data_IF_513553922762
#
_entry.id   IF_513553922762
#
_cell.length_a   1.000
_cell.length_b   1.000
_cell.length_c   1.000
_cell.angle_alpha   90.00
_cell.angle_beta   90.00
_cell.angle_gamma   90.00
#
_symmetry.space_group_name_H-M   'P 1'
#
loop_
_entity.id
_entity.type
_entity.pdbx_description
1 polymer ?
#
# COMPACT_ATOMS: atom_id res chain seq x y z
N UNK A 1 -9.58 -6.74 -22.00
CA UNK A 1 -9.10 -6.75 -20.46
C UNK A 1 -9.23 -5.48 -19.41
N UNK A 2 -10.07 -4.80 -18.94
CA UNK A 2 -10.33 -3.76 -18.78
C UNK A 2 -9.26 -2.39 -17.87
N UNK A 3 -8.55 -1.45 -18.51
CA UNK A 3 -7.41 -0.83 -17.48
C UNK A 3 -8.36 -0.35 -15.99
N UNK A 4 -7.08 -0.93 -14.73
CA UNK A 4 -7.49 -0.88 -13.52
C UNK A 4 -6.32 0.31 -13.27
N UNK A 5 -5.29 1.02 -13.91
CA UNK A 5 -4.38 2.03 -13.45
C UNK A 5 -4.14 2.70 -14.83
N UNK A 6 -4.14 3.92 -14.72
CA UNK A 6 -3.68 4.73 -16.05
C UNK A 6 -2.46 5.74 -15.52
N UNK A 7 -1.44 5.83 -15.27
CA UNK A 7 -0.45 7.00 -15.42
C UNK A 7 -0.13 8.11 -16.64
N UNK A 8 -0.03 8.79 -16.77
CA UNK A 8 -0.25 9.77 -17.86
C UNK A 8 0.75 10.98 -17.47
N UNK A 9 1.86 11.52 -18.45
CA UNK A 9 3.31 11.88 -18.09
C UNK A 9 3.72 12.34 -16.32
N UNK A 10 3.47 11.34 -15.78
CA UNK A 10 3.94 11.02 -14.36
C UNK A 10 4.90 11.62 -14.06
N UNK A 11 5.07 13.08 -13.51
CA UNK A 11 6.57 13.51 -12.59
C UNK A 11 6.18 13.93 -11.46
N UNK A 12 7.98 13.78 -10.53
CA UNK A 12 7.95 13.77 -9.02
C UNK A 12 9.23 14.33 -8.97
N UNK A 13 9.20 15.44 -8.02
CA UNK A 13 10.35 16.16 -7.80
C UNK A 13 9.62 16.57 -6.18
N UNK A 14 11.13 16.19 -5.63
CA UNK A 14 11.00 16.76 -4.30
C UNK A 14 12.10 18.11 -4.26
N UNK A 15 11.85 18.88 -3.17
CA UNK A 15 12.53 19.96 -3.26
C UNK A 15 13.37 19.52 -1.72
N UNK A 16 14.44 20.43 -1.48
CA UNK A 16 15.20 19.29 -0.98
C UNK A 16 16.53 20.99 -0.93
N UNK A 17 16.05 21.78 0.47
CA UNK A 17 16.70 23.31 0.56
C UNK A 17 16.47 24.14 -1.66
N UNK A 18 17.37 24.53 -1.70
CA UNK A 18 17.80 25.21 -2.82
C UNK A 18 17.03 24.22 -4.22
N UNK A 19 17.47 23.03 -4.10
CA UNK A 19 17.72 21.98 -5.16
C UNK A 19 16.72 21.13 -5.49
N UNK A 20 15.90 20.74 -6.93
CA UNK A 20 14.96 19.94 -7.17
C UNK A 20 15.61 19.17 -8.08
N UNK A 21 15.28 17.69 -6.59
CA UNK A 21 15.49 16.44 -7.24
C UNK A 21 14.57 15.79 -8.28
N UNK A 22 15.03 15.72 -9.30
CA UNK A 22 13.20 14.59 -10.13
C UNK A 22 13.68 13.33 -9.93
N UNK A 23 12.77 12.81 -9.19
CA UNK A 23 13.07 11.61 -9.11
C UNK A 23 12.06 10.57 -9.63
N UNK A 24 10.62 11.21 -10.75
CA UNK A 24 10.47 10.40 -11.95
C UNK A 24 10.08 11.25 -13.18
N UNK A 25 10.24 11.11 -13.93
CA UNK A 25 10.27 11.80 -15.28
C UNK A 25 9.54 11.37 -16.59
N UNK A 26 8.61 11.61 -16.69
CA UNK A 26 7.54 11.82 -18.07
C UNK A 26 7.23 10.31 -17.96
N UNK A 27 6.98 9.94 -17.08
CA UNK A 27 6.31 8.27 -16.93
C UNK A 27 4.71 8.02 -17.46
N UNK A 28 4.45 6.85 -18.32
CA UNK A 28 3.54 6.60 -18.40
C UNK A 28 3.30 4.88 -18.47
N UNK A 29 2.27 4.28 -18.10
CA UNK A 29 2.14 3.13 -17.40
C UNK A 29 0.70 3.04 -17.28
N UNK A 30 0.26 1.67 -17.90
CA UNK A 30 -0.55 1.49 -18.10
C UNK A 30 -1.17 0.27 -17.48
N UNK A 31 -1.99 -0.29 -16.28
CA UNK A 31 -1.91 -2.04 -16.02
C UNK A 31 -3.34 -2.27 -16.14
N UNK A 32 -3.71 -3.39 -16.61
CA UNK A 32 -5.15 -3.96 -16.40
C UNK A 32 -5.16 -4.53 -15.30
N UNK A 33 -6.73 -5.10 -15.15
CA UNK A 33 -7.13 -6.12 -14.36
C UNK A 33 -6.62 -7.71 -14.19
N UNK A 34 -6.31 -7.84 -13.08
CA UNK A 34 -5.51 -9.63 -12.96
C UNK A 34 -4.26 -9.54 -13.74
N UNK A 35 -3.48 -8.42 -14.21
CA UNK A 35 -2.08 -8.48 -14.49
C UNK A 35 -1.30 -7.99 -12.93
N UNK A 36 0.08 -8.92 -13.56
CA UNK A 36 0.81 -8.76 -12.51
C UNK A 36 2.19 -7.63 -12.86
N UNK A 37 2.05 -6.96 -12.40
CA UNK A 37 3.42 -6.36 -13.02
C UNK A 37 4.86 -5.87 -12.37
N UNK A 38 6.01 -6.27 -12.35
CA UNK A 38 7.22 -5.78 -11.88
C UNK A 38 7.96 -5.06 -12.32
N UNK A 39 8.10 -4.18 -11.01
CA UNK A 39 9.31 -2.69 -10.80
C UNK A 39 10.60 -3.07 -11.08
N UNK A 40 11.77 -3.42 -11.67
CA UNK A 40 12.50 -3.30 -11.53
C UNK A 40 13.89 -2.20 -11.94
N UNK A 41 14.93 -1.86 -11.35
CA UNK A 41 16.09 -0.85 -11.18
C UNK A 41 16.96 -0.58 -10.59
N UNK A 42 17.85 -0.02 -10.61
CA UNK A 42 18.80 0.36 -9.38
C UNK A 42 18.09 0.74 -8.10
N UNK A 43 18.92 0.79 -6.98
CA UNK A 43 18.42 1.19 -5.57
C UNK A 43 18.75 3.01 -6.16
N UNK A 44 17.81 3.82 -5.30
CA UNK A 44 17.56 4.91 -5.82
C UNK A 44 16.57 5.48 -7.09
N UNK A 45 16.38 4.57 -7.91
CA UNK A 45 15.79 4.75 -9.34
C UNK A 45 14.50 5.16 -9.15
N UNK A 46 13.67 5.33 -7.88
CA UNK A 46 12.20 5.76 -7.71
C UNK A 46 10.96 4.88 -7.73
N UNK A 47 11.79 3.52 -7.97
CA UNK A 47 10.72 2.58 -7.75
C UNK A 47 9.91 2.41 -6.57
N UNK A 48 10.10 2.53 -5.22
CA UNK A 48 9.08 2.90 -3.98
C UNK A 48 8.38 4.03 -4.22
N UNK A 49 8.85 5.18 -4.55
CA UNK A 49 8.01 6.20 -5.32
C UNK A 49 7.02 6.36 -6.62
N UNK A 50 7.21 5.74 -6.72
CA UNK A 50 6.36 5.07 -8.23
C UNK A 50 5.04 4.40 -7.66
N UNK A 51 5.62 3.20 -6.25
CA UNK A 51 4.83 2.48 -6.12
C UNK A 51 4.23 2.85 -4.81
N UNK A 52 4.11 4.16 -4.27
CA UNK A 52 3.46 4.92 -3.28
C UNK A 52 2.30 5.90 -3.96
N UNK A 53 2.82 6.79 -5.24
CA UNK A 53 1.77 6.96 -6.26
C UNK A 53 1.06 6.40 -6.62
N UNK A 54 1.07 5.19 -6.79
CA UNK A 54 0.35 4.48 -7.85
C UNK A 54 -0.86 3.61 -6.28
N UNK A 55 -0.17 3.35 -5.28
CA UNK A 55 -0.89 3.26 -3.73
C UNK A 55 -1.63 4.98 -3.50
N UNK A 56 -1.79 5.89 -4.19
CA UNK A 56 -2.22 7.13 -3.63
C UNK A 56 -1.72 7.72 -2.60
N UNK A 57 -0.68 7.21 -1.73
CA UNK A 57 0.41 8.03 -0.36
C UNK A 57 1.08 8.73 -0.98
N UNK A 58 0.99 9.21 -2.31
CA UNK A 58 2.38 10.31 -2.85
C UNK A 58 1.30 11.19 -3.83
N UNK A 59 1.21 12.20 -4.45
CA UNK A 59 1.28 13.01 -5.41
C UNK A 59 2.37 13.26 -6.33
N UNK A 60 1.85 13.41 -7.63
CA UNK A 60 2.51 13.56 -8.38
C UNK A 60 2.66 15.30 -8.70
N UNK A 61 4.28 15.96 -8.82
CA UNK A 61 4.30 16.92 -9.24
C UNK A 61 3.54 17.65 -10.55
N UNK A 62 3.70 16.97 -11.30
CA UNK A 62 2.36 16.81 -12.88
C UNK A 62 2.14 15.70 -13.08
N UNK A 63 1.26 15.54 -14.23
CA UNK A 63 0.83 14.45 -14.90
C UNK A 63 -0.82 13.95 -14.35
N UNK A 64 -1.16 12.94 -14.64
CA UNK A 64 -2.51 12.25 -14.49
C UNK A 64 -2.79 11.15 -13.97
N UNK A 65 -3.28 10.84 -12.89
CA UNK A 65 -3.47 9.26 -12.35
C UNK A 65 -5.02 8.97 -12.29
N UNK A 66 -4.90 8.10 -13.20
CA UNK A 66 -6.51 6.87 -13.61
C UNK A 66 -6.38 6.23 -12.79
N UNK A 67 -7.84 5.79 -11.70
CA UNK A 67 -7.74 4.71 -10.92
C UNK A 67 -9.77 4.11 -12.19
N UNK A 68 -9.72 3.10 -12.57
CA UNK A 68 -10.71 2.21 -13.07
C UNK A 68 -11.49 3.65 -13.93
N UNK A 69 -10.89 4.30 -14.64
CA UNK A 69 -10.85 5.50 -15.35
C UNK A 69 -11.30 6.48 -14.74
N UNK A 70 -11.72 6.56 -13.36
CA UNK A 70 -11.68 8.31 -12.72
C UNK A 70 -10.07 8.72 -12.43
N UNK A 71 -10.03 9.44 -13.28
CA UNK A 71 -9.22 10.62 -13.18
C UNK A 71 -9.29 10.82 -11.08
N UNK A 72 -7.70 10.62 -10.82
CA UNK A 72 -7.79 10.92 -8.85
C UNK A 72 -6.72 11.79 -8.55
N UNK A 73 -5.78 12.42 -9.54
CA UNK A 73 -5.13 13.34 -9.41
C UNK A 73 -5.21 14.16 -8.39
N UNK A 74 -6.26 14.94 -8.81
CA UNK A 74 -6.91 15.90 -8.09
C UNK A 74 -7.81 15.78 -6.79
N UNK A 75 -8.36 14.91 -6.30
CA UNK A 75 -8.84 14.43 -5.69
C UNK A 75 -8.18 14.80 -3.65
N UNK A 76 -9.32 15.08 -3.14
CA UNK A 76 -8.99 15.49 -1.62
C UNK A 76 -8.35 14.48 -1.62
N UNK A 77 -7.82 14.40 -0.05
CA UNK A 77 -7.46 12.90 1.12
C UNK A 77 -8.41 12.25 1.27
N UNK A 78 -9.42 12.89 1.44
CA UNK A 78 -10.26 12.04 2.12
C UNK A 78 -10.90 11.10 0.96
N UNK A 79 -11.36 11.62 -0.36
CA UNK A 79 -11.88 10.31 -1.60
C UNK A 79 -10.46 9.83 -1.56
N UNK A 80 -9.29 10.14 -2.18
CA UNK A 80 -8.17 9.10 -2.39
C UNK A 80 -8.38 8.08 -1.09
N UNK A 81 -8.10 8.46 -0.03
CA UNK A 81 -8.49 7.29 1.38
C UNK A 81 -9.73 6.18 1.34
N UNK A 82 -10.71 7.15 0.84
CA UNK A 82 -11.80 5.74 0.38
C UNK A 82 -11.58 5.08 -0.40
N UNK A 83 -10.83 5.27 -1.68
CA UNK A 83 -11.03 4.59 -2.87
C UNK A 83 -9.42 3.46 -2.49
N UNK A 84 -8.52 3.83 -1.74
CA UNK A 84 -7.57 3.54 -1.24
C UNK A 84 -7.97 2.34 -0.34
N UNK A 85 -8.47 2.23 0.52
CA UNK A 85 -9.39 1.71 1.47
C UNK A 85 -9.90 0.21 1.39
N UNK A 86 -11.14 0.72 -0.05
CA UNK A 86 -11.94 -0.32 -0.84
C UNK A 86 -11.09 -1.19 -1.91
N UNK A 87 -9.75 -0.69 -2.20
CA UNK A 87 -9.16 -1.13 -3.35
C UNK A 87 -7.95 -1.23 -3.78
N UNK A 88 -6.85 -1.39 -2.75
CA UNK A 88 -5.46 -0.89 -2.23
C UNK A 88 -4.74 -1.43 -1.62
N UNK A 89 -4.42 -2.96 -1.44
CA UNK A 89 -3.33 -3.25 -0.58
C UNK A 89 -2.22 -2.81 -0.63
N UNK A 90 -1.74 -2.19 0.63
CA UNK A 90 0.15 -2.23 0.38
C UNK A 90 0.93 -3.10 1.28
N UNK A 91 1.82 -3.76 0.94
CA UNK A 91 3.08 -4.39 1.76
C UNK A 91 3.93 -3.96 1.74
N UNK A 92 4.20 -3.08 3.01
CA UNK A 92 5.62 -2.37 2.85
C UNK A 92 6.91 -3.96 3.53
N UNK A 93 8.18 -3.17 2.79
CA UNK A 93 9.58 -3.70 3.60
C UNK A 93 9.65 -4.08 5.22
N UNK A 94 8.90 -2.44 5.30
CA UNK A 94 9.46 -2.64 7.10
C UNK A 94 8.49 -2.94 7.82
N UNK A 95 7.45 -3.82 7.23
CA UNK A 95 6.30 -4.39 7.91
C UNK A 95 5.23 -3.02 8.40
N UNK A 96 5.58 -2.35 9.01
CA UNK A 96 4.81 -1.17 9.63
C UNK A 96 3.74 -1.70 10.56
N UNK A 97 4.23 -2.78 11.49
CA UNK A 97 3.46 -3.36 12.57
C UNK A 97 3.29 -2.54 13.80
N UNK A 98 1.88 -2.09 14.25
CA UNK A 98 1.87 -1.41 15.36
C UNK A 98 2.69 -2.21 16.67
N UNK A 99 4.01 -1.59 17.18
CA UNK A 99 4.38 -2.48 17.90
C UNK A 99 3.64 -2.51 19.24
N UNK A 100 2.87 -1.96 19.68
CA UNK A 100 2.24 -2.43 20.80
C UNK A 100 0.74 -3.07 21.03
N UNK A 101 0.84 -3.52 19.64
CA UNK A 101 -0.49 -4.56 19.37
C UNK A 101 -0.18 -5.97 19.20
N UNK A 102 -0.54 -6.35 19.56
CA UNK A 102 -0.86 -8.40 19.01
C UNK A 102 -0.74 -8.42 17.83
N UNK A 103 -0.13 -9.48 16.98
CA UNK A 103 -0.64 -9.83 15.60
C UNK A 103 -1.83 -9.50 15.78
N UNK A 104 -3.05 -10.38 16.54
CA UNK A 104 -4.60 -10.44 15.76
C UNK A 104 -4.91 -9.04 15.91
N UNK A 105 -4.23 -8.14 16.94
CA UNK A 105 -5.02 -6.75 17.08
C UNK A 105 -4.39 -6.38 15.80
N UNK A 106 -3.15 -6.22 15.57
CA UNK A 106 -2.62 -5.58 13.99
C UNK A 106 -3.79 -5.38 12.81
N UNK A 107 -4.35 -7.34 12.77
CA UNK A 107 -4.74 -7.15 11.48
C UNK A 107 -6.57 -6.87 12.12
N UNK A 108 -7.19 -6.94 13.38
CA UNK A 108 -8.29 -6.94 13.57
C UNK A 108 -8.59 -4.96 13.23
N UNK A 109 -7.46 -4.56 14.03
CA UNK A 109 -7.69 -2.94 13.34
C UNK A 109 -8.32 -2.63 12.23
N UNK A 110 -7.92 -3.00 11.06
CA UNK A 110 -7.97 -2.94 9.74
C UNK A 110 -9.57 -3.13 9.31
N UNK A 111 -9.94 -4.31 10.23
CA UNK A 111 -11.30 -4.63 10.03
C UNK A 111 -12.11 -3.85 10.89
N UNK A 112 -11.61 -3.62 11.81
CA UNK A 112 -12.64 -2.46 12.58
C UNK A 112 -12.93 -1.13 11.94
N UNK A 113 -11.81 -0.71 11.37
CA UNK A 113 -12.07 0.58 10.39
C UNK A 113 -12.83 0.28 9.37
N UNK A 114 -13.04 -1.24 8.92
CA UNK A 114 -14.03 -1.69 7.78
C UNK A 114 -15.31 -1.61 8.26
N UNK A 115 -15.61 -1.14 9.91
CA UNK A 115 -16.69 -1.67 10.11
C UNK A 115 -17.34 -3.21 9.99
N UNK A 116 -16.49 -4.25 10.18
CA UNK A 116 -16.66 -6.12 10.42
C UNK A 116 -17.53 -5.81 11.70
N UNK A 117 -18.23 -7.12 11.56
CA UNK A 117 -19.25 -7.01 12.55
C UNK A 117 -18.24 -7.94 13.74
N UNK A 118 -17.24 -8.83 13.42
CA UNK A 118 -16.46 -9.48 14.48
C UNK A 118 -15.12 -9.79 13.85
N UNK A 119 -14.08 -8.53 13.87
CA UNK A 119 -12.91 -7.98 13.69
C UNK A 119 -11.79 -8.66 14.12
N UNK A 120 -11.87 -9.10 15.41
CA UNK A 120 -11.30 -10.02 16.08
C UNK A 120 -11.21 -11.44 15.47
N UNK A 121 -12.67 -12.40 15.20
CA UNK A 121 -13.03 -13.12 14.76
C UNK A 121 -12.06 -13.69 13.44
N UNK A 122 -12.49 -12.38 12.64
CA UNK A 122 -11.81 -12.71 11.29
C UNK A 122 -10.37 -12.59 11.29
N UNK A 123 -9.77 -11.70 12.23
CA UNK A 123 -8.81 -11.71 12.38
C UNK A 123 -7.70 -12.49 12.53
N UNK A 124 -8.15 -13.56 13.77
CA UNK A 124 -8.06 -14.67 13.93
C UNK A 124 -8.00 -15.49 12.42
N UNK A 125 -9.41 -15.87 12.01
CA UNK A 125 -9.40 -16.87 10.60
C UNK A 125 -8.23 -16.35 9.93
N UNK A 126 -7.87 -15.14 9.64
CA UNK A 126 -6.85 -14.96 8.53
C UNK A 126 -5.50 -15.01 8.88
N UNK A 127 -5.09 -14.98 10.19
CA UNK A 127 -3.54 -15.41 10.86
C UNK A 127 -3.67 -17.02 10.52
N UNK A 128 -4.69 -17.66 11.16
CA UNK A 128 -4.82 -19.35 10.70
C UNK A 128 -4.66 -19.67 9.21
N UNK A 129 -4.68 -19.10 8.12
CA UNK A 129 -4.59 -19.14 6.45
C UNK A 129 -3.24 -19.36 6.47
N UNK A 130 -2.68 -18.06 7.37
CA UNK A 130 -0.78 -17.66 7.27
C UNK A 130 -0.36 -18.70 8.40
N UNK A 131 -0.70 -19.74 8.72
CA UNK A 131 0.12 -20.38 9.52
C UNK A 131 -0.04 -20.06 11.10
N UNK A 132 -0.06 -18.51 11.66
CA UNK A 132 0.20 -17.86 12.32
C UNK A 132 -0.96 -17.89 13.53
N UNK A 133 -1.37 -19.32 13.81
CA UNK A 133 -2.54 -19.95 14.81
C UNK A 133 -2.29 -19.79 16.25
N UNK A 134 -0.40 -19.96 16.24
CA UNK A 134 0.10 -20.01 17.48
C UNK A 134 1.11 -18.93 18.02
N UNK A 135 0.65 -17.92 17.31
CA UNK A 135 0.99 -16.50 17.00
C UNK A 135 0.01 -15.36 17.53
N UNK A 136 -1.05 -15.54 17.58
CA UNK A 136 -2.38 -14.78 18.10
C UNK A 136 -1.64 -13.13 18.83
N UNK A 137 -1.26 -13.70 19.63
CA UNK A 137 -1.10 -13.08 21.21
C UNK A 137 -0.13 -12.52 21.34
N UNK A 138 0.85 -12.76 20.16
CA UNK A 138 2.72 -12.41 20.06
C UNK A 138 2.38 -10.91 19.44
N UNK A 139 3.42 -10.28 20.24
CA UNK A 139 4.03 -8.41 19.61
C UNK A 139 4.69 -8.37 18.67
N UNK A 140 5.18 -7.78 18.05
CA UNK A 140 6.04 -7.91 16.74
C UNK A 140 7.57 -8.19 17.02
N UNK A 141 7.76 -7.58 18.38
CA UNK A 141 9.34 -7.76 18.76
C UNK A 141 9.21 -9.57 19.03
N UNK A 142 8.28 -9.94 19.01
CA UNK A 142 8.21 -11.64 19.69
C UNK A 142 8.07 -12.48 18.63
N UNK A 143 8.16 -11.95 17.21
CA UNK A 143 7.41 -12.51 15.61
C UNK A 143 9.09 -12.54 15.07
N UNK A 144 9.41 -13.29 14.41
CA UNK A 144 10.26 -13.34 13.47
C UNK A 144 10.15 -12.62 11.88
N UNK A 145 11.05 -12.17 11.42
CA UNK A 145 10.76 -10.86 10.01
C UNK A 145 9.92 -11.91 9.18
N UNK A 146 9.87 -13.29 8.70
CA UNK A 146 8.74 -13.83 8.08
C UNK A 146 7.50 -13.89 8.87
N UNK A 147 7.35 -14.23 9.83
CA UNK A 147 6.48 -14.17 10.97
C UNK A 147 5.49 -12.63 10.79
N UNK A 148 5.84 -11.74 11.05
CA UNK A 148 5.86 -10.14 10.77
C UNK A 148 5.50 -10.12 9.34
N UNK A 149 5.90 -10.47 8.50
CA UNK A 149 5.59 -10.30 6.97
C UNK A 149 4.24 -10.65 6.93
N UNK A 150 3.54 -12.03 7.14
CA UNK A 150 2.99 -12.73 7.26
C UNK A 150 1.66 -12.20 8.03
N UNK A 151 2.01 -11.33 8.78
CA UNK A 151 0.75 -10.69 10.00
C UNK A 151 0.25 -9.49 9.37
N UNK A 152 1.77 -8.31 8.55
CA UNK A 152 1.19 -7.45 7.36
C UNK A 152 0.54 -8.16 6.24
N UNK A 153 0.68 -8.83 5.35
CA UNK A 153 -0.01 -9.85 4.63
C UNK A 153 -1.34 -9.83 4.96
N UNK A 154 -1.60 -10.21 5.93
CA UNK A 154 -2.65 -10.48 6.55
C UNK A 154 -3.81 -9.47 7.26
N UNK A 155 -3.15 -8.21 7.33
CA UNK A 155 -3.47 -6.86 7.76
C UNK A 155 -4.31 -6.26 6.06
#
# INVERSE_FOLDING_TARGET
MSVLLKLKKINLKYQTGKENISVLKDIDLTIKKKETVSVVGESGSGKTSLIMLIGGLERPTSGKIFFQNQEITNLIEDEVSEIRKKNIGIIFQSFYLIPNYSAVENVALTLELNKFANPEKEAKLLLERFGLKHRFNNLPSQLSGGEQQRVAIAR
#
